data_IF_044993207218
#
_entry.id   IF_044993207218
#
_cell.length_a   1.000
_cell.length_b   1.000
_cell.length_c   1.000
_cell.angle_alpha   90.00
_cell.angle_beta   90.00
_cell.angle_gamma   90.00
#
_symmetry.space_group_name_H-M   'P 1'
#
loop_
_entity.id
_entity.type
_entity.pdbx_description
1 polymer ?
#
# COMPACT_ATOMS: atom_id res chain seq x y z
N UNK A 1 40.78 49.16 -55.77
CA UNK A 1 41.56 49.09 -54.29
C UNK A 1 40.18 49.06 -53.29
N UNK A 2 39.26 48.57 -52.98
CA UNK A 2 38.35 48.66 -52.11
C UNK A 2 37.73 47.32 -51.19
N UNK A 3 38.48 46.73 -50.38
CA UNK A 3 38.49 45.43 -49.42
C UNK A 3 37.40 45.68 -48.79
N UNK A 4 36.16 44.91 -48.48
CA UNK A 4 35.03 44.81 -47.56
C UNK A 4 35.63 43.70 -46.68
N UNK A 5 35.86 43.72 -45.25
CA UNK A 5 35.99 42.74 -44.37
C UNK A 5 34.58 42.76 -43.41
N UNK A 6 33.76 41.35 -43.60
CA UNK A 6 33.35 40.96 -43.07
C UNK A 6 32.94 40.59 -41.89
N UNK A 7 33.28 41.11 -40.76
CA UNK A 7 32.91 40.88 -39.36
C UNK A 7 32.11 39.76 -38.64
N UNK A 8 32.22 38.95 -38.49
CA UNK A 8 31.06 37.95 -38.25
C UNK A 8 31.23 37.65 -36.72
N UNK A 9 30.06 38.18 -36.24
CA UNK A 9 29.94 38.28 -34.42
C UNK A 9 29.68 37.06 -34.40
N UNK A 10 30.38 35.75 -33.76
CA UNK A 10 29.24 34.67 -33.07
C UNK A 10 28.83 34.66 -31.55
N UNK A 11 27.73 34.87 -31.70
CA UNK A 11 27.26 35.23 -30.01
C UNK A 11 27.03 33.70 -29.53
N UNK A 12 27.83 33.24 -28.88
CA UNK A 12 27.82 31.80 -27.91
C UNK A 12 26.26 32.24 -26.68
N UNK A 13 25.19 31.86 -26.93
CA UNK A 13 24.30 31.98 -26.24
C UNK A 13 24.59 30.76 -25.05
N UNK A 14 24.88 30.89 -23.89
CA UNK A 14 25.10 30.31 -22.62
C UNK A 14 24.11 30.13 -22.10
N UNK A 15 23.09 28.81 -22.26
CA UNK A 15 21.76 29.02 -21.05
C UNK A 15 22.09 28.31 -20.13
N UNK A 16 22.33 29.44 -19.25
CA UNK A 16 22.00 28.95 -17.89
C UNK A 16 20.78 28.50 -17.11
N UNK A 17 20.76 26.97 -16.97
CA UNK A 17 19.51 26.19 -16.90
C UNK A 17 19.64 27.08 -14.77
N UNK A 18 18.58 28.16 -14.73
CA UNK A 18 18.78 28.36 -13.44
C UNK A 18 17.47 26.66 -13.06
N UNK A 19 18.38 25.95 -11.98
CA UNK A 19 17.34 24.92 -11.34
C UNK A 19 16.02 25.59 -10.47
N UNK A 20 14.88 25.54 -11.49
CA UNK A 20 13.79 26.07 -11.08
C UNK A 20 13.28 24.70 -9.70
N UNK A 21 12.62 25.04 -8.51
CA UNK A 21 12.05 23.90 -7.90
C UNK A 21 10.92 23.80 -8.56
N UNK A 22 10.27 22.06 -8.69
CA UNK A 22 9.50 21.54 -8.99
C UNK A 22 8.00 22.43 -8.14
N UNK A 23 7.70 22.92 -9.01
CA UNK A 23 5.97 24.10 -8.55
C UNK A 23 5.42 23.20 -8.35
N UNK A 24 4.73 23.01 -6.96
CA UNK A 24 3.67 22.45 -6.72
C UNK A 24 2.37 22.58 -6.92
N UNK A 25 1.36 21.71 -7.33
CA UNK A 25 0.40 22.00 -8.27
C UNK A 25 -0.41 22.86 -7.37
N UNK A 26 -1.71 23.29 -7.80
CA UNK A 26 -2.75 24.24 -6.95
C UNK A 26 -2.90 23.11 -5.21
N UNK A 27 -3.00 21.47 -5.73
CA UNK A 27 -3.86 20.73 -4.64
C UNK A 27 -2.81 20.27 -3.71
N UNK A 28 -1.40 20.70 -4.28
CA UNK A 28 -0.43 20.36 -3.23
C UNK A 28 -0.28 21.54 -2.15
N UNK A 29 -0.21 22.69 -2.32
CA UNK A 29 -0.19 24.05 -2.00
C UNK A 29 -1.39 24.15 -0.87
N UNK A 30 -2.54 23.53 -1.20
CA UNK A 30 -4.05 23.55 -0.49
C UNK A 30 -3.77 22.32 0.69
N UNK A 31 -3.29 21.48 0.25
CA UNK A 31 -2.80 20.12 1.22
C UNK A 31 -1.49 20.25 2.10
N UNK A 32 -1.10 21.61 1.58
CA UNK A 32 0.42 21.29 2.66
C UNK A 32 1.50 20.17 2.52
N UNK A 33 1.39 19.73 1.09
CA UNK A 33 2.76 18.81 0.99
C UNK A 33 4.16 19.61 1.04
N UNK A 34 4.57 18.67 1.44
CA UNK A 34 6.12 19.38 1.45
C UNK A 34 6.87 19.48 0.44
N UNK A 35 8.04 20.70 0.04
CA UNK A 35 8.79 20.43 -0.69
C UNK A 35 9.33 19.54 -1.77
N UNK A 36 9.65 19.22 -2.79
CA UNK A 36 10.28 18.37 -3.22
C UNK A 36 11.68 18.76 -4.46
N UNK A 37 12.79 18.00 -4.05
CA UNK A 37 13.84 18.29 -5.09
C UNK A 37 13.36 18.55 -6.37
N UNK A 38 14.34 19.38 -7.17
CA UNK A 38 14.36 20.26 -8.29
C UNK A 38 14.17 18.74 -9.30
N UNK A 39 14.89 17.91 -9.36
CA UNK A 39 14.95 16.88 -10.33
C UNK A 39 13.33 15.61 -10.23
N UNK A 40 12.35 16.37 -9.45
CA UNK A 40 11.37 15.80 -9.42
C UNK A 40 10.17 16.47 -10.33
N UNK A 41 9.53 16.33 -11.36
CA UNK A 41 8.18 16.08 -11.48
C UNK A 41 7.22 16.39 -10.41
N UNK A 42 5.95 17.50 -10.49
CA UNK A 42 5.45 17.34 -9.56
C UNK A 42 3.96 17.33 -9.77
N UNK A 43 3.36 16.24 -9.73
CA UNK A 43 2.11 15.73 -9.69
C UNK A 43 1.45 15.58 -11.35
N UNK A 44 2.64 15.60 -11.85
CA UNK A 44 2.47 15.66 -13.63
C UNK A 44 3.27 14.23 -14.11
N UNK A 45 2.22 13.03 -14.54
CA UNK A 45 2.01 11.85 -14.76
C UNK A 45 2.67 11.80 -15.94
N UNK A 46 1.78 12.42 -17.04
CA UNK A 46 1.85 12.70 -18.48
C UNK A 46 3.15 13.30 -19.17
N UNK A 47 3.87 14.31 -18.19
CA UNK A 47 5.16 14.99 -18.57
C UNK A 47 6.11 14.38 -18.27
N UNK A 48 6.05 13.53 -17.38
CA UNK A 48 7.04 12.00 -16.51
C UNK A 48 7.21 11.28 -17.73
N UNK A 49 5.86 10.78 -18.28
CA UNK A 49 6.20 9.51 -19.12
C UNK A 49 6.69 10.07 -20.46
N UNK A 50 6.33 11.22 -21.21
CA UNK A 50 7.13 12.09 -21.99
C UNK A 50 8.42 12.29 -22.13
N UNK A 51 8.71 12.43 -20.97
CA UNK A 51 10.60 13.11 -20.85
C UNK A 51 11.19 11.64 -20.62
N UNK A 52 10.53 10.47 -19.76
CA UNK A 52 11.28 8.95 -19.44
C UNK A 52 11.35 8.94 -21.06
N UNK A 53 10.25 8.69 -21.91
CA UNK A 53 10.36 8.20 -23.42
C UNK A 53 11.69 9.27 -24.56
N UNK A 54 11.52 10.11 -23.75
CA UNK A 54 12.64 11.26 -24.97
C UNK A 54 14.05 11.14 -24.13
N UNK A 55 14.00 10.49 -23.09
CA UNK A 55 15.39 10.51 -22.27
C UNK A 55 16.04 8.57 -22.18
N UNK A 56 15.16 7.82 -22.85
CA UNK A 56 15.39 6.64 -22.25
C UNK A 56 15.45 6.53 -21.04
N UNK A 57 15.42 7.50 -20.17
CA UNK A 57 15.02 6.82 -18.64
C UNK A 57 14.30 6.06 -18.12
N UNK A 58 14.32 5.13 -17.11
CA UNK A 58 13.22 4.70 -16.14
C UNK A 58 12.34 5.58 -15.49
N UNK A 59 11.37 5.14 -15.27
CA UNK A 59 10.17 6.07 -14.60
C UNK A 59 10.70 5.51 -13.05
N UNK A 60 10.80 6.55 -12.18
CA UNK A 60 10.30 6.86 -10.78
C UNK A 60 8.84 7.45 -10.25
N UNK A 61 7.99 6.24 -9.85
CA UNK A 61 6.61 7.19 -9.52
C UNK A 61 6.52 6.86 -8.47
N UNK A 62 6.19 7.82 -7.35
CA UNK A 62 5.40 8.30 -5.92
C UNK A 62 4.59 8.32 -5.73
N UNK A 63 3.71 7.56 -5.36
CA UNK A 63 2.60 7.58 -5.44
C UNK A 63 2.40 7.77 -3.51
N UNK A 64 1.93 9.26 -3.33
CA UNK A 64 1.41 9.64 -1.88
C UNK A 64 0.57 10.21 -1.58
N UNK A 65 -0.60 9.81 -0.69
CA UNK A 65 -1.63 10.14 -0.32
C UNK A 65 -1.44 11.62 1.19
N UNK A 66 -1.39 12.34 0.95
CA UNK A 66 -1.14 13.70 1.72
C UNK A 66 -2.64 14.20 2.18
N UNK A 67 -2.30 14.32 3.54
CA UNK A 67 -1.27 14.72 4.42
C UNK A 67 -0.85 13.06 5.53
N UNK A 68 -1.67 12.05 4.98
CA UNK A 68 -1.66 10.69 5.44
C UNK A 68 -0.38 10.87 6.72
N UNK A 69 -0.49 10.49 8.20
CA UNK A 69 0.73 10.29 8.34
C UNK A 69 2.01 8.77 7.81
N UNK A 70 1.07 7.58 7.82
CA UNK A 70 1.93 6.79 7.38
C UNK A 70 2.94 6.90 6.19
N UNK A 71 4.35 6.40 6.28
CA UNK A 71 5.08 6.26 5.34
C UNK A 71 6.05 8.11 5.09
N UNK A 72 5.37 8.78 6.16
CA UNK A 72 6.08 10.55 6.04
C UNK A 72 7.92 10.43 6.59
N UNK A 73 7.97 9.51 7.25
CA UNK A 73 9.62 9.78 6.94
C UNK A 73 10.25 9.17 5.74
N UNK A 74 9.83 7.90 5.40
CA UNK A 74 10.71 7.43 4.23
C UNK A 74 10.16 9.00 3.07
N UNK A 75 8.97 9.31 3.23
CA UNK A 75 8.16 10.48 1.80
C UNK A 75 9.32 11.22 2.14
N UNK A 76 9.70 11.99 3.48
CA UNK A 76 10.69 12.86 3.43
C UNK A 76 11.82 12.45 2.57
N UNK A 77 12.39 11.53 2.94
CA UNK A 77 13.82 11.19 2.60
C UNK A 77 14.08 10.82 1.20
N UNK A 78 13.04 10.84 0.25
CA UNK A 78 12.61 10.54 -1.18
C UNK A 78 12.29 11.65 -1.28
N UNK A 79 12.02 12.44 -1.01
CA UNK A 79 11.94 13.96 -1.57
C UNK A 79 12.67 15.08 -1.58
N UNK A 80 13.28 14.80 -0.66
CA UNK A 80 14.87 15.39 -0.36
C UNK A 80 15.96 14.76 0.15
N UNK A 81 16.18 14.01 -0.87
CA UNK A 81 17.29 12.86 -0.43
C UNK A 81 18.85 13.45 -0.45
N UNK A 82 19.53 12.43 0.21
CA UNK A 82 20.92 13.40 0.92
C UNK A 82 21.93 12.66 -0.88
N UNK A 83 22.99 12.91 -0.67
CA UNK A 83 23.78 12.97 -2.39
C UNK A 83 24.15 11.73 -2.99
N UNK A 84 23.90 10.44 -2.32
CA UNK A 84 23.83 9.27 -2.90
C UNK A 84 22.11 8.84 -3.23
N UNK A 85 21.49 9.02 -2.53
CA UNK A 85 20.30 9.05 -2.94
C UNK A 85 19.87 9.72 -4.16
N UNK A 86 20.06 10.89 -3.78
CA UNK A 86 19.60 12.13 -5.25
C UNK A 86 20.64 11.70 -6.23
N UNK A 87 21.64 10.57 -6.16
CA UNK A 87 22.61 10.37 -7.33
C UNK A 87 21.96 9.47 -8.15
N UNK A 88 21.05 8.07 -7.21
CA UNK A 88 20.54 7.27 -7.50
C UNK A 88 19.22 7.72 -8.53
N UNK A 89 18.70 8.64 -7.94
CA UNK A 89 16.99 8.79 -8.35
C UNK A 89 17.26 9.87 -9.48
N UNK A 90 18.20 10.62 -9.82
CA UNK A 90 18.92 11.24 -11.38
C UNK A 90 18.79 10.46 -12.51
N UNK A 91 19.20 8.89 -11.90
CA UNK A 91 19.28 7.81 -13.37
C UNK A 91 17.62 7.47 -13.80
N UNK A 92 16.61 8.44 -13.06
CA UNK A 92 15.17 7.39 -13.15
C UNK A 92 14.26 9.32 -14.28
N UNK A 93 13.59 9.34 -14.66
CA UNK A 93 12.41 10.35 -14.54
C UNK A 93 11.80 10.38 -13.33
N UNK A 94 11.67 11.20 -12.12
CA UNK A 94 10.97 10.94 -10.73
C UNK A 94 9.95 11.71 -11.22
N UNK A 95 8.77 11.05 -10.55
CA UNK A 95 7.28 11.67 -10.32
C UNK A 95 6.47 11.70 -9.23
N UNK A 96 6.00 12.33 -8.31
CA UNK A 96 5.24 12.34 -7.29
C UNK A 96 3.96 12.80 -7.75
N UNK A 97 3.08 12.07 -7.34
CA UNK A 97 1.80 11.62 -7.77
C UNK A 97 0.96 11.91 -6.23
N UNK A 98 0.06 12.98 -5.79
CA UNK A 98 -0.69 13.18 -4.83
C UNK A 98 -2.02 12.73 -4.59
N UNK A 99 -2.84 12.41 -5.81
CA UNK A 99 -3.88 12.21 -6.01
C UNK A 99 -3.91 10.71 -6.53
N UNK A 100 -5.07 10.06 -6.40
CA UNK A 100 -5.47 8.69 -7.15
C UNK A 100 -6.59 9.41 -8.29
N UNK A 101 -7.07 10.55 -8.60
CA UNK A 101 -8.22 10.94 -9.90
C UNK A 101 -7.12 10.90 -10.85
N UNK A 102 -7.98 10.21 -12.03
CA UNK A 102 -7.64 9.82 -12.84
C UNK A 102 -6.58 9.10 -13.22
N UNK A 103 -6.09 8.30 -12.13
CA UNK A 103 -4.90 7.32 -12.22
C UNK A 103 -5.15 6.05 -12.97
N UNK A 104 -4.73 5.68 -13.82
CA UNK A 104 -4.35 4.50 -14.18
C UNK A 104 -4.67 3.02 -13.94
N UNK A 105 -5.64 2.31 -13.26
CA UNK A 105 -6.26 1.46 -12.18
C UNK A 105 -5.61 0.32 -12.97
N UNK A 106 -5.22 0.06 -14.42
CA UNK A 106 -4.70 -1.18 -14.67
C UNK A 106 -2.95 -1.09 -14.46
N UNK A 107 -2.27 0.29 -14.86
CA UNK A 107 -0.91 0.61 -14.45
C UNK A 107 -0.86 0.69 -12.88
N UNK A 108 -1.34 1.06 -12.33
CA UNK A 108 -1.28 1.47 -10.87
C UNK A 108 -1.79 0.35 -9.83
N UNK A 109 -1.39 -0.92 -10.22
CA UNK A 109 -1.71 -2.01 -9.00
C UNK A 109 -1.09 -1.89 -7.75
N UNK A 110 -0.80 -1.62 -6.82
CA UNK A 110 -0.24 -1.54 -5.61
C UNK A 110 -1.46 -1.87 -4.79
N UNK A 111 -0.80 -1.63 -3.39
CA UNK A 111 -2.15 -1.66 -1.97
C UNK A 111 -2.60 -0.66 -1.67
N UNK A 112 -3.77 -0.11 -1.94
CA UNK A 112 -4.61 1.11 -2.04
C UNK A 112 -4.64 1.44 -0.25
N UNK A 113 -4.74 0.13 0.21
CA UNK A 113 -4.16 0.97 1.93
C UNK A 113 -3.16 0.94 2.25
N UNK A 114 -1.98 1.68 1.40
CA UNK A 114 -0.90 2.37 1.75
C UNK A 114 -1.15 3.71 1.66
N UNK A 115 -0.77 4.70 2.10
CA UNK A 115 -0.37 5.98 2.18
C UNK A 115 1.13 6.63 1.08
N UNK A 116 1.96 5.72 1.84
CA UNK A 116 3.02 5.86 0.38
C UNK A 116 3.49 4.75 -0.12
N UNK A 117 3.69 4.67 -1.72
CA UNK A 117 4.24 3.48 -2.58
C UNK A 117 5.13 3.95 -3.61
N UNK A 118 6.16 3.37 -3.95
CA UNK A 118 6.86 3.59 -5.06
C UNK A 118 6.72 2.31 -5.97
N UNK A 119 6.25 2.89 -7.35
CA UNK A 119 6.42 1.82 -8.96
C UNK A 119 8.05 2.57 -9.34
N UNK A 120 8.44 1.58 -10.20
CA UNK A 120 9.59 1.56 -10.87
C UNK A 120 8.93 0.98 -12.38
N UNK A 121 9.22 2.11 -13.34
CA UNK A 121 8.43 1.42 -14.82
C UNK A 121 9.82 1.67 -15.56
N UNK A 122 9.33 1.21 -16.97
CA UNK A 122 10.08 1.81 -18.28
C UNK A 122 9.03 2.43 -18.67
N UNK A 123 9.48 3.29 -20.15
CA UNK A 123 8.77 4.28 -20.51
C UNK A 123 7.54 4.31 -21.23
N UNK A 124 7.32 2.78 -21.86
CA UNK A 124 5.82 2.36 -21.87
C UNK A 124 5.21 1.90 -20.91
N UNK A 125 6.05 2.40 -19.98
CA UNK A 125 4.77 2.24 -18.15
C UNK A 125 4.80 -0.01 -17.94
N UNK A 126 5.94 -0.64 -18.40
CA UNK A 126 6.10 -1.78 -18.11
C UNK A 126 6.54 -1.56 -16.56
N UNK A 127 6.11 -2.56 -15.93
CA UNK A 127 6.47 -2.36 -14.93
C UNK A 127 7.81 -3.29 -14.25
N UNK A 128 9.14 -2.58 -13.69
CA UNK A 128 9.93 -3.39 -12.90
C UNK A 128 10.00 -3.89 -11.58
N UNK A 129 8.90 -3.13 -10.97
CA UNK A 129 8.81 -3.68 -9.73
C UNK A 129 8.00 -2.30 -8.57
N UNK A 130 7.89 -2.76 -7.53
CA UNK A 130 6.80 -2.02 -6.63
C UNK A 130 7.75 -2.08 -5.38
N UNK A 131 7.48 -0.67 -4.53
CA UNK A 131 8.42 -0.34 -3.18
C UNK A 131 7.33 -0.02 -2.38
N UNK A 132 7.44 -0.48 -0.95
CA UNK A 132 6.09 0.48 0.19
C UNK A 132 5.72 -0.74 0.63
N UNK A 133 5.56 -1.42 1.95
CA UNK A 133 4.76 -2.54 2.28
C UNK A 133 4.78 -1.64 3.83
N UNK A 134 3.39 -2.40 4.49
CA UNK A 134 3.40 -2.46 5.89
C UNK A 134 2.49 -3.52 6.35
N UNK A 135 3.01 -4.10 7.58
CA UNK A 135 2.21 -5.05 8.77
C UNK A 135 0.92 -4.61 9.87
N UNK A 136 0.71 -5.11 10.72
CA UNK A 136 -0.19 -4.78 12.02
C UNK A 136 0.72 -4.04 13.01
N UNK A 137 1.98 -4.58 12.67
CA UNK A 137 2.88 -4.83 13.92
C UNK A 137 3.99 -3.03 13.80
N UNK A 138 4.16 -2.97 15.33
CA UNK A 138 4.84 -1.44 15.85
C UNK A 138 3.88 -0.49 15.79
N UNK A 139 4.07 0.72 16.69
CA UNK A 139 3.54 1.87 17.00
C UNK A 139 3.73 3.06 15.98
N UNK A 140 4.51 2.79 14.70
CA UNK A 140 4.97 3.72 13.71
C UNK A 140 4.82 2.49 12.63
N UNK A 141 4.07 3.25 11.27
CA UNK A 141 3.45 2.15 10.18
C UNK A 141 4.74 2.45 9.54
N UNK A 142 5.98 2.26 9.68
CA UNK A 142 7.00 2.80 8.83
C UNK A 142 8.22 1.75 9.24
N UNK A 143 7.51 1.07 9.57
CA UNK A 143 9.30 0.11 10.37
C UNK A 143 9.71 -1.03 9.23
N UNK A 144 8.68 -0.85 7.81
CA UNK A 144 9.24 -1.67 6.77
C UNK A 144 9.56 -0.78 5.74
N UNK A 145 10.09 0.32 6.03
CA UNK A 145 10.12 1.77 5.19
C UNK A 145 11.30 2.17 5.72
N UNK A 146 12.79 1.82 4.50
CA UNK A 146 13.70 2.22 5.24
C UNK A 146 14.55 3.41 3.63
N UNK A 147 15.23 3.73 3.44
CA UNK A 147 15.89 4.59 2.71
C UNK A 147 16.44 3.57 1.89
N UNK A 148 17.38 3.25 2.63
CA UNK A 148 18.70 2.12 2.50
C UNK A 148 17.41 0.17 1.48
N UNK A 149 16.75 0.26 1.81
CA UNK A 149 15.83 -0.72 1.17
C UNK A 149 15.08 0.28 -0.13
N UNK A 150 14.54 1.36 -0.10
CA UNK A 150 13.81 2.30 -1.24
C UNK A 150 15.45 2.22 -2.75
N UNK A 151 16.71 2.57 -1.93
CA UNK A 151 17.43 2.57 -2.62
C UNK A 151 17.87 0.90 -3.67
N UNK A 152 18.35 -0.03 -2.61
CA UNK A 152 17.99 -1.37 -3.04
C UNK A 152 17.31 -2.01 -4.56
N UNK A 153 16.13 -0.88 -4.00
CA UNK A 153 15.11 -1.70 -4.81
C UNK A 153 15.11 -0.84 -5.96
N UNK A 154 15.74 0.60 -6.16
CA UNK A 154 15.81 1.12 -7.96
C UNK A 154 17.24 0.85 -8.13
N UNK A 155 18.37 0.11 -7.38
CA UNK A 155 19.29 -0.06 -7.86
C UNK A 155 18.51 -1.73 -9.17
N UNK A 156 17.85 -2.44 -7.92
CA UNK A 156 17.74 -3.93 -8.92
C UNK A 156 16.58 -3.63 -9.98
N UNK A 157 15.87 -2.20 -10.46
CA UNK A 157 15.34 -1.68 -10.84
C UNK A 157 16.17 -1.02 -12.36
N UNK A 158 17.30 -0.23 -11.63
CA UNK A 158 18.11 0.03 -13.28
C UNK A 158 18.79 -0.81 -13.86
N UNK A 159 19.08 -1.94 -12.87
CA UNK A 159 19.43 -3.42 -13.58
C UNK A 159 18.42 -4.01 -14.60
N UNK A 160 17.16 -4.32 -14.09
CA UNK A 160 16.43 -4.46 -15.03
C UNK A 160 15.90 -3.69 -16.59
N UNK A 161 16.27 -2.61 -16.15
CA UNK A 161 16.14 -1.49 -17.08
C UNK A 161 17.27 -1.58 -18.48
N UNK A 162 18.39 -1.79 -17.54
CA UNK A 162 19.67 -2.13 -18.54
C UNK A 162 19.79 -3.12 -19.61
N UNK A 163 18.92 -4.11 -18.90
CA UNK A 163 18.86 -5.52 -19.49
C UNK A 163 17.12 -5.85 -20.25
N UNK A 164 16.50 -4.47 -20.30
CA UNK A 164 15.08 -4.58 -20.36
C UNK A 164 14.53 -5.65 -21.54
N UNK A 165 15.03 -5.95 -22.62
CA UNK A 165 14.72 -6.54 -23.60
C UNK A 165 15.19 -8.43 -23.36
N UNK A 166 15.78 -8.50 -22.47
CA UNK A 166 16.13 -9.83 -21.86
C UNK A 166 15.01 -10.12 -20.61
N UNK A 167 14.33 -9.49 -20.23
CA UNK A 167 13.43 -9.39 -19.14
C UNK A 167 11.70 -8.92 -19.32
N UNK A 168 11.77 -8.37 -20.56
CA UNK A 168 10.52 -7.66 -21.22
C UNK A 168 9.21 -9.32 -20.99
N UNK A 169 9.59 -10.54 -21.22
CA UNK A 169 8.42 -11.50 -21.09
C UNK A 169 8.13 -11.84 -19.70
N UNK A 170 9.25 -11.75 -18.73
CA UNK A 170 9.03 -11.92 -17.05
C UNK A 170 8.62 -10.80 -16.50
N UNK A 171 8.51 -9.79 -17.07
CA UNK A 171 8.46 -7.92 -16.53
C UNK A 171 6.44 -8.02 -16.85
N UNK A 172 6.08 -8.64 -18.15
CA UNK A 172 4.81 -8.94 -18.25
C UNK A 172 4.09 -9.44 -17.20
N UNK A 173 4.39 -10.50 -16.62
CA UNK A 173 3.15 -11.28 -15.55
C UNK A 173 3.24 -10.16 -14.04
N UNK A 174 4.42 -8.71 -14.01
CA UNK A 174 4.28 -8.15 -12.98
C UNK A 174 3.15 -6.87 -13.45
N UNK A 175 1.93 -7.34 -14.40
CA UNK A 175 0.63 -6.43 -14.56
C UNK A 175 -0.61 -7.79 -14.43
N UNK A 176 -1.74 -7.45 -13.46
CA UNK A 176 -2.36 -8.60 -12.99
C UNK A 176 -3.46 -8.09 -14.03
N UNK A 177 -4.59 -8.75 -13.50
CA UNK A 177 -5.88 -8.56 -14.39
C UNK A 177 -6.33 -7.25 -14.20
N UNK A 178 -7.16 -6.91 -15.57
CA UNK A 178 -7.56 -6.02 -15.24
C UNK A 178 -8.63 -5.48 -14.11
N UNK A 179 -8.23 -4.42 -13.54
CA UNK A 179 -9.79 -3.65 -12.82
C UNK A 179 -10.95 -3.75 -13.19
N UNK A 180 -11.80 -3.92 -12.39
CA UNK A 180 -13.07 -3.73 -12.69
C UNK A 180 -13.69 -2.22 -13.24
N UNK A 181 -12.86 -0.96 -12.64
CA UNK A 181 -12.97 0.12 -13.04
C UNK A 181 -11.54 0.78 -13.41
N UNK A 182 -11.55 1.61 -14.98
CA UNK A 182 -10.24 1.75 -15.27
C UNK A 182 -9.56 3.12 -14.75
N UNK A 183 -10.23 3.98 -14.38
CA UNK A 183 -9.58 4.95 -13.30
C UNK A 183 -10.66 5.01 -12.24
N UNK A 184 -10.23 5.84 -10.68
CA UNK A 184 -11.47 5.84 -10.05
C UNK A 184 -12.48 6.40 -10.11
N UNK A 185 -12.55 7.46 -10.42
CA UNK A 185 -13.66 8.60 -10.84
C UNK A 185 -15.03 7.48 -11.23
N UNK A 186 -14.50 6.10 -12.25
CA UNK A 186 -15.69 4.94 -12.49
C UNK A 186 -16.40 4.11 -11.42
N UNK A 187 -15.76 4.11 -10.34
CA UNK A 187 -16.39 3.37 -9.15
C UNK A 187 -17.67 3.70 -8.69
N UNK A 188 -18.80 3.48 -8.96
CA UNK A 188 -20.01 3.74 -7.63
C UNK A 188 -19.45 4.30 -6.62
N UNK A 189 -19.81 5.60 -6.06
CA UNK A 189 -19.94 6.89 -5.16
C UNK A 189 -18.40 7.75 -5.02
N UNK A 190 -17.61 7.22 -6.39
CA UNK A 190 -16.56 8.28 -6.42
C UNK A 190 -16.79 8.92 -7.81
N UNK A 191 -18.03 8.68 -8.30
CA UNK A 191 -18.55 9.69 -9.83
C UNK A 191 -18.65 11.79 -9.87
N UNK A 192 -19.09 11.70 -8.80
CA UNK A 192 -18.88 13.24 -8.57
C UNK A 192 -17.54 13.85 -7.84
N UNK A 193 -16.35 12.72 -8.32
CA UNK A 193 -14.91 13.82 -7.91
C UNK A 193 -14.36 13.97 -9.26
N UNK A 194 -14.12 15.30 -9.63
CA UNK A 194 -13.57 15.62 -10.66
C UNK A 194 -11.98 15.74 -11.25
N UNK A 195 -11.95 15.41 -12.28
CA UNK A 195 -10.49 15.14 -12.95
C UNK A 195 -9.89 16.24 -13.58
N UNK A 196 -8.78 16.25 -12.81
CA UNK A 196 -7.63 16.83 -11.51
C UNK A 196 -8.37 17.12 -10.56
N UNK A 197 -8.26 16.67 -9.45
CA UNK A 197 -8.93 17.42 -8.17
C UNK A 197 -8.33 18.75 -7.93
N UNK A 198 -9.71 19.86 -7.83
CA UNK A 198 -9.25 21.24 -7.48
C UNK A 198 -9.44 21.79 -5.91
N UNK A 199 -9.81 20.39 -4.92
CA UNK A 199 -9.97 20.68 -3.57
C UNK A 199 -9.54 19.63 -2.60
N UNK A 200 -9.51 19.55 -1.48
CA UNK A 200 -9.15 18.13 -0.62
C UNK A 200 -10.62 17.78 -0.48
N UNK A 201 -11.90 17.95 -0.82
CA UNK A 201 -13.37 17.40 -0.63
C UNK A 201 -13.25 16.62 -1.83
N UNK A 202 -12.65 16.99 -2.80
CA UNK A 202 -12.91 16.20 -4.37
C UNK A 202 -11.28 15.43 -4.68
N UNK A 203 -10.37 15.64 -3.70
CA UNK A 203 -9.36 14.59 -3.93
C UNK A 203 -10.05 12.73 -3.79
N UNK A 204 -9.91 12.40 -4.51
CA UNK A 204 -9.61 10.42 -3.97
C UNK A 204 -7.97 9.76 -3.37
N UNK A 205 -8.40 9.72 -1.94
CA UNK A 205 -7.57 8.97 -1.34
C UNK A 205 -7.18 7.73 -1.86
N UNK A 206 -6.19 7.09 -1.74
CA UNK A 206 -5.58 6.03 -2.18
C UNK A 206 -6.72 4.79 -1.30
N UNK A 207 -6.90 4.77 -0.23
CA UNK A 207 -7.87 3.62 0.43
C UNK A 207 -9.74 3.66 -0.11
N UNK A 208 -9.89 5.04 -0.63
CA UNK A 208 -10.92 5.14 -0.96
C UNK A 208 -11.23 4.51 -2.85
N UNK A 209 -10.25 4.31 -3.58
CA UNK A 209 -10.26 3.39 -4.06
C UNK A 209 -10.63 1.71 -4.36
N UNK A 210 -9.80 1.39 -2.95
CA UNK A 210 -10.28 -0.14 -2.83
C UNK A 210 -11.63 -0.06 -2.05
N UNK A 211 -11.65 0.91 -0.87
CA UNK A 211 -13.04 0.82 -0.47
C UNK A 211 -14.45 0.72 -1.27
N UNK A 212 -14.68 1.99 -2.01
CA UNK A 212 -15.91 2.26 -2.92
C UNK A 212 -15.47 1.02 -3.70
N UNK A 213 -14.82 0.07 -4.47
CA UNK A 213 -14.62 -1.03 -5.10
C UNK A 213 -15.19 -2.31 -4.20
N UNK A 214 -14.99 -2.24 -2.83
CA UNK A 214 -15.52 -3.64 -1.74
C UNK A 214 -16.86 -3.14 -1.40
N UNK A 215 -17.32 -1.65 -2.06
CA UNK A 215 -18.97 -1.92 -1.60
C UNK A 215 -19.75 -1.44 -2.23
N UNK A 216 -19.16 -1.36 -4.16
CA UNK A 216 -19.66 -1.72 -5.45
C UNK A 216 -19.85 -3.21 -5.69
N UNK A 217 -18.83 -4.11 -4.89
CA UNK A 217 -18.71 -5.56 -5.24
C UNK A 217 -20.29 -6.22 -3.93
N UNK A 218 -20.15 -5.60 -2.97
CA UNK A 218 -20.82 -5.46 -1.46
C UNK A 218 -22.74 -5.20 -2.08
N UNK A 219 -22.67 -4.65 -2.47
CA UNK A 219 -24.41 -3.53 -3.78
C UNK A 219 -24.10 -4.48 -4.40
N UNK A 220 -23.28 -5.23 -5.29
CA UNK A 220 -23.76 -6.25 -6.23
C UNK A 220 -23.68 -7.42 -5.68
N UNK A 221 -23.81 -8.12 -4.30
CA UNK A 221 -23.89 -8.95 -3.58
C UNK A 221 -22.72 -10.35 -4.15
N UNK A 222 -21.11 -9.95 -4.61
CA UNK A 222 -20.22 -10.22 -4.87
C UNK A 222 -19.01 -9.74 -3.70
N UNK A 223 -19.28 -9.38 -2.59
CA UNK A 223 -18.70 -9.09 -1.81
C UNK A 223 -18.31 -10.67 -1.02
N UNK A 224 -16.81 -11.31 -1.16
CA UNK A 224 -16.49 -12.05 -0.63
C UNK A 224 -15.40 -12.14 0.81
N UNK A 225 -14.60 -12.78 1.68
CA UNK A 225 -13.81 -13.14 2.56
C UNK A 225 -12.17 -12.59 2.12
N UNK A 226 -11.90 -13.11 0.52
CA UNK A 226 -11.00 -12.81 0.22
C UNK A 226 -10.60 -11.28 -0.63
N UNK A 227 -11.83 -10.82 -0.96
CA UNK A 227 -11.71 -9.48 -1.03
C UNK A 227 -10.89 -8.48 -0.04
N UNK A 228 -10.93 -8.88 1.35
CA UNK A 228 -10.35 -8.00 2.47
C UNK A 228 -9.35 -8.58 2.81
N UNK A 229 -9.01 -9.64 2.75
CA UNK A 229 -7.37 -10.04 2.59
C UNK A 229 -6.37 -9.93 1.40
N UNK A 230 -5.78 -9.42 1.68
CA UNK A 230 -4.93 -8.81 -0.27
C UNK A 230 -3.67 -8.03 0.56
N UNK A 231 -2.64 -8.31 -0.47
CA UNK A 231 -1.14 -8.11 0.02
C UNK A 231 -0.62 -8.69 1.27
N UNK A 232 -1.08 -10.51 1.39
CA UNK A 232 -0.42 -10.69 2.46
C UNK A 232 0.96 -10.57 3.05
N UNK A 233 1.59 -10.41 4.25
CA UNK A 233 3.20 -10.27 3.98
C UNK A 233 3.78 -11.45 3.94
N UNK A 234 5.04 -11.95 3.72
CA UNK A 234 5.52 -12.77 3.55
C UNK A 234 6.20 -13.71 4.70
N UNK A 235 5.58 -13.11 5.45
CA UNK A 235 5.71 -13.95 7.01
C UNK A 235 4.61 -15.39 7.23
N UNK A 236 3.62 -14.58 6.53
CA UNK A 236 2.21 -15.46 6.26
C UNK A 236 2.81 -17.01 5.53
N UNK A 237 4.04 -16.97 4.60
CA UNK A 237 4.57 -18.21 4.01
C UNK A 237 5.79 -18.82 4.97
N UNK A 238 6.33 -18.00 6.01
CA UNK A 238 7.61 -18.18 6.90
C UNK A 238 8.52 -17.92 6.99
N UNK A 239 8.46 -16.43 5.70
CA UNK A 239 9.59 -15.54 5.12
C UNK A 239 9.97 -13.90 5.82
N UNK A 240 10.56 -13.92 6.71
CA UNK A 240 11.21 -12.10 6.95
C UNK A 240 11.98 -11.88 6.10
N UNK A 241 12.43 -10.78 5.99
CA UNK A 241 13.52 -10.22 4.84
C UNK A 241 14.10 -8.87 5.93
N UNK A 242 15.29 -8.71 5.86
CA UNK A 242 15.93 -7.39 6.36
C UNK A 242 15.22 -6.28 5.47
N UNK A 243 15.18 -5.65 6.74
CA UNK A 243 14.42 -3.88 5.74
C UNK A 243 15.65 -3.55 5.35
N UNK A 244 16.44 -3.25 5.03
CA UNK A 244 17.53 -2.28 4.07
C UNK A 244 17.82 -3.06 2.88
N UNK A 245 17.77 -4.51 2.88
CA UNK A 245 17.72 -5.24 1.55
C UNK A 245 16.62 -5.51 0.79
N UNK A 246 15.43 -5.73 1.75
CA UNK A 246 14.35 -6.15 1.14
C UNK A 246 14.07 -7.44 0.21
N UNK A 247 14.80 -8.56 0.55
CA UNK A 247 15.08 -9.22 -0.45
C UNK A 247 15.98 -10.56 0.43
N UNK A 248 16.94 -9.94 1.10
CA UNK A 248 18.02 -11.07 1.50
C UNK A 248 16.98 -11.85 3.69
N UNK A 249 16.25 -12.85 2.82
CA UNK A 249 16.03 -13.68 4.31
C UNK A 249 16.60 -13.56 5.26
N UNK A 250 16.29 -12.84 6.46
CA UNK A 250 16.23 -12.34 8.15
C UNK A 250 16.27 -13.60 8.65
N UNK A 251 14.99 -14.68 8.28
CA UNK A 251 14.29 -15.23 9.49
C UNK A 251 13.46 -16.55 8.32
N UNK A 252 13.23 -17.61 8.82
CA UNK A 252 12.59 -18.67 8.17
C UNK A 252 12.04 -19.34 9.71
N UNK A 253 10.12 -19.23 9.50
CA UNK A 253 9.65 -19.83 10.57
C UNK A 253 9.26 -21.42 10.21
N UNK A 254 10.25 -22.09 11.68
CA UNK A 254 10.17 -23.32 11.38
C UNK A 254 8.84 -24.03 11.68
N UNK A 255 8.89 -25.03 10.40
CA UNK A 255 7.53 -25.48 9.83
C UNK A 255 6.77 -25.29 8.89
N UNK A 256 6.93 -24.08 8.09
CA UNK A 256 6.20 -22.78 7.27
C UNK A 256 6.98 -23.38 5.50
N UNK A 257 5.77 -22.77 4.74
CA UNK A 257 5.93 -23.54 3.44
C UNK A 257 7.42 -23.18 3.05
N UNK A 258 7.94 -21.69 3.64
CA UNK A 258 9.27 -21.93 3.11
C UNK A 258 10.34 -22.51 3.68
N UNK A 259 10.31 -23.01 5.16
CA UNK A 259 11.19 -23.99 5.78
C UNK A 259 11.03 -25.66 4.93
N UNK A 260 9.98 -26.15 4.69
CA UNK A 260 9.92 -26.79 4.03
C UNK A 260 10.57 -26.72 2.71
N UNK A 261 10.81 -25.56 2.21
CA UNK A 261 10.89 -25.71 0.59
C UNK A 261 12.80 -25.62 1.06
N UNK A 262 13.61 -25.47 2.32
CA UNK A 262 14.56 -25.55 2.94
C UNK A 262 15.35 -23.84 2.34
N UNK A 263 14.27 -23.06 2.29
CA UNK A 263 14.80 -21.61 2.37
C UNK A 263 15.47 -21.54 3.81
N UNK A 264 16.39 -20.57 3.93
CA UNK A 264 17.32 -20.52 5.09
C UNK A 264 17.23 -18.47 5.05
N UNK A 265 17.72 -18.85 6.68
CA UNK A 265 18.66 -17.53 7.06
C UNK A 265 19.74 -16.86 5.92
N UNK A 266 19.95 -15.52 5.58
CA UNK A 266 21.23 -15.76 4.62
C UNK A 266 21.04 -15.98 3.20
N UNK A 267 19.81 -16.54 2.70
CA UNK A 267 19.44 -16.10 0.92
C UNK A 267 18.60 -15.50 0.88
N UNK A 268 19.08 -15.38 -0.78
CA UNK A 268 18.88 -13.23 -1.23
C UNK A 268 17.67 -14.14 -2.51
N UNK A 269 16.61 -13.45 -2.22
CA UNK A 269 15.03 -14.17 -3.00
C UNK A 269 15.68 -13.16 -4.64
N UNK A 270 15.82 -13.69 -5.52
CA UNK A 270 15.81 -13.05 -7.02
C UNK A 270 14.34 -13.20 -8.13
N UNK A 271 13.94 -14.81 -7.87
CA UNK A 271 12.76 -14.59 -8.70
C UNK A 271 11.60 -15.58 -7.77
N UNK A 272 10.52 -15.16 -8.29
CA UNK A 272 9.27 -15.49 -7.45
C UNK A 272 8.24 -16.23 -8.66
N UNK A 273 7.35 -16.84 -8.80
CA UNK A 273 6.64 -17.29 -9.86
C UNK A 273 7.20 -16.86 -11.48
N UNK A 274 8.77 -16.78 -11.37
CA UNK A 274 9.00 -16.58 -12.88
C UNK A 274 9.20 -14.73 -13.06
N UNK A 275 8.55 -14.19 -11.80
CA UNK A 275 8.82 -12.84 -11.46
C UNK A 275 10.11 -12.08 -11.27
N UNK A 276 10.81 -11.63 -11.58
CA UNK A 276 11.71 -10.82 -11.15
C UNK A 276 11.72 -9.74 -9.97
N UNK A 277 12.48 -9.99 -8.84
CA UNK A 277 11.61 -9.34 -7.43
C UNK A 277 12.87 -8.16 -7.50
N UNK A 278 12.26 -7.01 -7.07
CA UNK A 278 13.28 -5.45 -6.61
C UNK A 278 13.10 -5.63 -5.25
N UNK A 279 11.89 -6.04 -4.71
CA UNK A 279 12.19 -6.00 -3.51
C UNK A 279 10.37 -6.55 -2.51
N UNK A 280 10.09 -6.94 -0.90
CA UNK A 280 9.12 -6.76 -1.08
C UNK A 280 7.90 -7.04 -1.17
N UNK A 281 7.61 -5.77 -1.58
CA UNK A 281 6.42 -5.39 -2.10
C UNK A 281 5.97 -6.03 -3.55
N UNK A 282 6.87 -6.61 -4.02
CA UNK A 282 6.88 -7.72 -5.12
C UNK A 282 6.16 -9.14 -4.89
N UNK A 283 6.99 -9.38 -3.34
CA UNK A 283 6.54 -11.01 -2.88
C UNK A 283 5.15 -10.92 -3.10
N UNK A 284 4.91 -9.53 -1.85
CA UNK A 284 3.43 -9.69 -1.46
C UNK A 284 2.45 -9.23 -2.88
N UNK A 285 2.83 -8.63 -3.79
CA UNK A 285 1.88 -8.95 -5.19
C UNK A 285 1.72 -9.98 -5.80
N UNK A 286 3.10 -10.92 -5.34
CA UNK A 286 2.60 -12.40 -6.51
C UNK A 286 1.90 -13.59 -5.54
N UNK A 287 1.97 -13.11 -4.18
CA UNK A 287 1.52 -14.17 -2.74
C UNK A 287 -0.39 -13.30 -3.20
N UNK A 288 -0.39 -11.94 -3.31
CA UNK A 288 -2.33 -11.22 -3.24
C UNK A 288 -2.74 -12.28 -4.41
N UNK A 289 -1.46 -12.53 -5.72
CA UNK A 289 -2.08 -13.28 -7.05
C UNK A 289 -2.11 -14.41 -7.07
N UNK A 290 -1.84 -14.90 -6.21
CA UNK A 290 -1.59 -16.49 -6.20
C UNK A 290 -2.69 -17.28 -5.07
N UNK A 291 -3.41 -18.21 -5.87
CA UNK A 291 -4.04 -19.38 -5.25
C UNK A 291 -3.85 -19.87 -3.77
N UNK A 292 -4.90 -19.88 -2.99
CA UNK A 292 -4.81 -20.33 -1.80
C UNK A 292 -4.00 -21.97 -1.40
N UNK A 293 -3.94 -22.81 -2.76
CA UNK A 293 -3.02 -23.94 -3.03
C UNK A 293 -2.70 -23.41 -4.25
N UNK A 294 -0.99 -23.70 -4.07
CA UNK A 294 -0.36 -23.30 -5.42
C UNK A 294 1.12 -23.88 -5.32
N UNK A 295 1.32 -23.82 -6.06
CA UNK A 295 2.95 -24.49 -6.11
C UNK A 295 3.95 -23.35 -6.48
N UNK A 296 4.40 -22.22 -5.86
CA UNK A 296 5.40 -20.85 -6.50
C UNK A 296 6.86 -21.80 -7.19
N UNK A 297 7.32 -21.97 -8.41
CA UNK A 297 8.54 -21.59 -8.17
C UNK A 297 9.33 -20.56 -7.83
N UNK A 298 10.72 -20.46 -7.20
CA UNK A 298 11.27 -19.42 -6.60
C UNK A 298 12.72 -19.70 -6.80
N UNK A 299 13.81 -18.48 -7.39
CA UNK A 299 15.06 -18.67 -7.16
C UNK A 299 15.59 -17.76 -6.22
N UNK A 300 16.55 -18.66 -5.67
CA UNK A 300 17.50 -17.16 -4.64
C UNK A 300 18.64 -17.67 -4.59
N UNK A 301 19.98 -17.08 -4.06
CA UNK A 301 21.28 -17.33 -4.08
C UNK A 301 21.47 -17.35 -2.54
N UNK A 302 22.56 -18.51 -2.56
CA UNK A 302 23.24 -19.10 -1.24
C UNK A 302 24.64 -18.93 -1.47
N UNK A 303 25.25 -18.51 -1.34
CA UNK A 303 26.70 -18.74 -0.77
C UNK A 303 27.43 -18.49 -2.19
N UNK A 304 26.53 -17.59 -3.09
CA UNK A 304 27.12 -17.11 -4.56
C UNK A 304 26.41 -17.56 -5.44
N UNK A 305 25.79 -19.43 -5.00
CA UNK A 305 25.37 -20.28 -6.12
C UNK A 305 23.94 -19.84 -6.23
N UNK A 306 23.08 -20.18 -7.68
CA UNK A 306 21.55 -19.73 -7.44
C UNK A 306 20.91 -20.98 -7.19
N UNK A 307 20.03 -21.05 -6.73
CA UNK A 307 19.01 -22.49 -6.13
C UNK A 307 17.88 -22.02 -6.63
N UNK A 308 17.26 -23.07 -7.15
CA UNK A 308 15.58 -23.04 -7.98
C UNK A 308 14.76 -23.87 -6.56
N UNK A 309 13.97 -23.68 -5.90
CA UNK A 309 13.28 -24.19 -4.87
C UNK A 309 12.12 -24.13 -5.08
N UNK A 310 11.03 -24.77 -4.78
CA UNK A 310 9.34 -24.54 -4.51
C UNK A 310 8.50 -24.35 -3.35
N UNK A 311 8.22 -23.21 -3.50
CA UNK A 311 7.27 -22.92 -2.56
C UNK A 311 5.77 -23.54 -2.62
N UNK A 312 5.51 -24.74 -1.53
CA UNK A 312 4.39 -25.35 -1.62
C UNK A 312 3.06 -24.23 -0.61
N UNK A 313 2.24 -24.12 -1.28
CA UNK A 313 1.26 -23.40 -0.32
C UNK A 313 -0.30 -24.07 -0.51
N UNK A 314 -0.45 -23.63 0.77
CA UNK A 314 -1.99 -24.77 1.44
C UNK A 314 -2.72 -24.22 2.41
N UNK A 315 -4.07 -24.48 2.97
CA UNK A 315 -4.26 -23.84 4.14
C UNK A 315 -4.66 -21.83 3.82
N UNK A 316 -5.12 -21.74 4.97
CA UNK A 316 -5.28 -20.19 5.46
C UNK A 316 -4.21 -19.42 5.54
N UNK A 317 -2.94 -19.45 4.82
CA UNK A 317 -2.11 -18.49 5.06
C UNK A 317 -2.32 -16.96 4.32
N UNK A 318 -3.37 -16.96 3.47
CA UNK A 318 -3.85 -16.02 3.35
C UNK A 318 -4.50 -14.76 4.07
N UNK A 319 -5.03 -15.41 4.96
CA UNK A 319 -5.72 -14.74 6.44
C UNK A 319 -4.57 -14.43 6.95
N UNK A 320 -4.70 -13.40 7.57
CA UNK A 320 -3.42 -12.45 8.87
C UNK A 320 -4.21 -11.12 9.34
N UNK A 321 -3.82 -10.77 10.09
CA UNK A 321 -4.20 -9.31 11.08
C UNK A 321 -4.63 -8.18 9.67
N UNK A 322 -5.83 -7.60 9.13
CA UNK A 322 -5.89 -6.40 8.68
C UNK A 322 -7.11 -5.64 9.50
N UNK A 323 -6.81 -5.16 10.74
CA UNK A 323 -7.02 -4.21 11.30
C UNK A 323 -6.60 -3.28 11.32
N UNK A 324 -5.34 -3.03 10.70
CA UNK A 324 -4.89 -1.71 9.87
C UNK A 324 -5.10 -0.85 8.74
N UNK A 325 -5.86 -1.83 8.16
CA UNK A 325 -6.28 -1.69 6.94
C UNK A 325 -7.15 -0.57 7.07
N UNK A 326 -7.27 0.98 6.24
CA UNK A 326 -8.31 1.38 6.10
C UNK A 326 -9.40 1.22 5.40
N UNK A 327 -9.26 0.53 4.39
CA UNK A 327 -10.61 -0.17 3.59
C UNK A 327 -11.86 -1.10 4.51
N UNK A 328 -11.05 -1.52 5.20
CA UNK A 328 -12.16 -2.56 6.57
C UNK A 328 -12.49 -1.74 7.34
N UNK A 329 -12.14 -0.30 7.64
CA UNK A 329 -12.80 0.24 8.85
C UNK A 329 -14.33 0.71 8.49
N UNK A 330 -14.45 1.25 7.70
CA UNK A 330 -15.65 1.45 6.68
C UNK A 330 -16.67 0.24 7.60
N UNK A 331 -17.65 0.69 7.81
CA UNK A 331 -19.21 -0.02 8.60
C UNK A 331 -18.38 0.77 10.34
N UNK A 332 -18.74 -0.50 11.13
CA UNK A 332 -18.65 -0.25 12.71
C UNK A 332 -17.20 0.39 13.29
N UNK A 333 -16.57 0.17 12.57
CA UNK A 333 -15.08 0.88 12.67
C UNK A 333 -14.78 2.38 12.62
N UNK A 334 -16.14 2.88 12.03
CA UNK A 334 -15.54 4.25 10.90
C UNK A 334 -15.48 5.35 12.43
N UNK A 335 -14.42 5.51 12.84
CA UNK A 335 -14.25 6.40 13.68
C UNK A 335 -14.05 6.08 14.69
N UNK A 336 -14.17 4.33 15.10
CA UNK A 336 -14.00 3.38 16.39
C UNK A 336 -12.58 2.89 16.35
N UNK A 337 -12.20 2.93 17.47
CA UNK A 337 -10.99 1.95 17.93
C UNK A 337 -11.11 1.10 18.56
N UNK A 338 -11.22 -0.26 18.34
CA UNK A 338 -11.38 -1.59 19.36
C UNK A 338 -9.87 -2.17 19.35
N UNK A 339 -9.78 -2.80 20.46
CA UNK A 339 -8.51 -3.65 21.03
C UNK A 339 -9.38 -5.06 21.19
N UNK A 340 -8.78 -6.02 21.24
CA UNK A 340 -9.20 -7.74 21.85
C UNK A 340 -9.13 -6.83 23.51
N UNK A 341 -9.64 -7.60 24.28
CA UNK A 341 -9.18 -7.45 25.92
C UNK A 341 -8.65 -8.67 25.96
N UNK A 342 -7.33 -8.41 26.47
CA UNK A 342 -6.09 -8.86 27.24
C UNK A 342 -7.04 -10.27 28.25
N UNK A 343 -6.50 -11.18 28.09
CA UNK A 343 -7.24 -12.11 29.46
C UNK A 343 -6.95 -12.19 30.30
N UNK A 344 -6.45 -11.46 31.10
CA UNK A 344 -6.19 -11.02 32.73
C UNK A 344 -7.13 -10.08 33.07
N UNK A 345 -7.48 -8.87 31.92
CA UNK A 345 -8.89 -8.32 31.97
C UNK A 345 -9.97 -8.78 31.68
N UNK A 346 -10.07 -9.95 30.80
CA UNK A 346 -11.71 -10.41 30.45
C UNK A 346 -11.64 -11.45 31.84
N UNK A 347 -10.75 -12.04 33.22
CA UNK A 347 -11.26 -12.06 33.73
C UNK A 347 -11.45 -11.56 35.71
N UNK A 348 -10.93 -10.41 35.42
CA UNK A 348 -11.79 -9.36 36.10
C UNK A 348 -12.54 -8.72 35.96
N UNK A 349 -13.36 -8.61 34.79
CA UNK A 349 -15.24 -8.52 34.47
C UNK A 349 -15.53 -9.59 34.57
N UNK A 350 -15.05 -11.40 34.69
CA UNK A 350 -16.08 -12.23 34.56
C UNK A 350 -16.88 -12.25 33.16
N UNK A 351 -15.57 -12.13 32.18
CA UNK A 351 -15.82 -12.40 30.74
C UNK A 351 -15.22 -13.84 30.87
N UNK A 352 -15.97 -14.72 30.03
CA UNK A 352 -14.95 -15.90 29.84
C UNK A 352 -14.85 -16.45 28.47
N UNK A 353 -13.65 -16.56 28.76
CA UNK A 353 -12.70 -17.17 27.28
C UNK A 353 -13.46 -17.23 25.84
N UNK A 354 -14.86 -18.00 26.32
CA UNK A 354 -15.50 -18.31 24.88
C UNK A 354 -16.51 -17.13 24.43
N UNK A 355 -16.17 -16.31 24.88
CA UNK A 355 -16.83 -15.32 24.76
C UNK A 355 -16.65 -14.10 24.10
N UNK A 356 -16.63 -13.15 22.87
CA UNK A 356 -16.49 -12.27 22.43
C UNK A 356 -15.45 -11.00 23.59
N UNK A 357 -14.92 -10.15 22.89
CA UNK A 357 -14.17 -9.21 23.81
C UNK A 357 -13.45 -8.41 23.49
N UNK A 358 -13.73 -7.26 22.78
CA UNK A 358 -13.28 -6.17 21.99
C UNK A 358 -13.46 -4.78 22.96
N UNK A 359 -12.61 -4.20 23.36
CA UNK A 359 -13.04 -3.20 24.30
C UNK A 359 -12.51 -1.73 23.12
N UNK A 360 -13.62 -0.72 23.25
CA UNK A 360 -13.72 0.17 22.69
C UNK A 360 -12.32 1.40 23.10
N UNK A 361 -11.22 1.62 22.63
CA UNK A 361 -10.21 2.06 23.10
C UNK A 361 -10.67 3.52 22.82
N UNK A 362 -11.05 3.96 21.48
CA UNK A 362 -11.86 5.28 21.38
C UNK A 362 -12.18 5.33 19.54
N UNK A 363 -13.19 6.85 20.46
CA UNK A 363 -14.14 7.28 19.16
C UNK A 363 -13.19 8.74 18.57
N UNK A 364 -13.12 8.77 17.25
CA UNK A 364 -12.27 9.50 16.38
C UNK A 364 -13.05 10.48 15.08
N UNK A 365 -13.05 11.58 14.73
CA UNK A 365 -13.98 12.12 14.26
C UNK A 365 -14.41 13.72 14.17
N UNK A 366 -14.25 14.82 13.41
CA UNK A 366 -15.02 15.56 13.70
C UNK A 366 -15.99 15.71 14.35
N UNK A 367 -16.44 15.88 15.22
CA UNK A 367 -18.01 15.83 15.84
C UNK A 367 -18.33 14.51 16.49
N UNK A 368 -17.23 13.46 16.48
CA UNK A 368 -17.61 12.01 16.68
C UNK A 368 -18.32 11.03 15.79
N UNK A 369 -17.97 9.80 15.89
CA UNK A 369 -18.34 9.14 15.04
C UNK A 369 -19.98 8.92 15.02
N UNK A 370 -20.93 7.94 14.18
CA UNK A 370 -22.08 8.39 14.15
C UNK A 370 -22.51 7.51 15.52
N UNK A 371 -21.66 5.95 15.87
CA UNK A 371 -21.68 5.28 17.03
C UNK A 371 -22.06 6.04 18.34
N UNK A 372 -21.36 7.16 18.21
CA UNK A 372 -21.34 7.79 19.77
C UNK A 372 -22.61 8.23 19.69
N UNK A 373 -23.31 8.74 18.75
CA UNK A 373 -24.76 9.02 18.94
C UNK A 373 -25.37 8.14 19.52
N UNK A 374 -25.16 6.79 18.69
CA UNK A 374 -25.84 5.50 19.59
C UNK A 374 -25.50 5.05 20.67
N UNK A 375 -24.92 5.87 21.94
CA UNK A 375 -24.66 5.69 22.78
C UNK A 375 -23.21 4.71 22.96
N UNK A 376 -22.06 4.28 22.13
CA UNK A 376 -21.46 3.68 22.29
C UNK A 376 -20.26 4.35 22.91
N UNK A 377 -19.74 4.19 24.01
CA UNK A 377 -18.24 4.76 24.61
C UNK A 377 -17.01 4.12 24.48
N UNK A 378 -15.97 4.72 24.98
CA UNK A 378 -14.84 4.69 25.04
C UNK A 378 -14.75 4.10 26.59
N UNK A 379 -13.63 2.50 26.64
CA UNK A 379 -14.23 1.83 27.59
C UNK A 379 -15.54 0.85 27.83
N UNK A 380 -16.18 0.87 27.04
CA UNK A 380 -17.06 -0.04 26.27
C UNK A 380 -16.17 -1.83 26.13
N UNK A 381 -16.83 -2.64 26.45
CA UNK A 381 -16.08 -4.23 26.10
C UNK A 381 -17.85 -4.59 25.39
N UNK A 382 -17.50 -4.85 23.95
CA UNK A 382 -18.28 -5.41 23.42
C UNK A 382 -18.35 -7.25 23.42
N UNK A 383 -19.14 -7.69 24.12
CA UNK A 383 -19.36 -8.74 24.71
C UNK A 383 -20.22 -9.95 23.26
N UNK A 384 -20.99 -9.14 22.48
CA UNK A 384 -21.97 -9.99 21.47
C UNK A 384 -22.32 -8.78 20.57
N UNK A 385 -22.66 -9.36 19.48
CA UNK A 385 -22.95 -8.67 18.32
C UNK A 385 -24.39 -9.65 17.55
N UNK A 386 -25.66 -8.96 17.44
CA UNK A 386 -26.53 -9.88 16.95
C UNK A 386 -27.37 -10.88 18.08
N UNK A 387 -27.04 -10.80 19.38
CA UNK A 387 -26.82 -11.83 19.88
C UNK A 387 -26.14 -13.05 20.21
N UNK A 388 -24.87 -12.84 19.03
CA UNK A 388 -23.93 -13.95 18.76
C UNK A 388 -22.60 -13.04 19.50
N UNK A 389 -22.01 -14.20 20.59
CA UNK A 389 -21.24 -13.99 21.29
C UNK A 389 -19.77 -14.81 21.05
N UNK A 390 -19.48 -15.44 20.27
CA UNK A 390 -18.50 -16.49 20.08
C UNK A 390 -17.50 -15.25 19.90
N UNK A 391 -16.17 -16.45 20.17
CA UNK A 391 -15.21 -15.47 20.51
C UNK A 391 -14.50 -15.37 19.06
N UNK A 392 -14.09 -13.82 18.46
CA UNK A 392 -13.84 -13.66 17.58
C UNK A 392 -12.39 -12.33 17.28
N UNK A 393 -11.86 -13.28 16.87
CA UNK A 393 -10.31 -12.01 16.74
C UNK A 393 -11.04 -10.59 16.12
N UNK A 394 -10.37 -9.21 15.77
CA UNK A 394 -10.31 -8.23 15.13
C UNK A 394 -10.71 -8.16 13.93
N UNK A 395 -9.70 -8.91 13.53
CA UNK A 395 -9.66 -9.86 11.96
C UNK A 395 -11.02 -10.02 11.53
N UNK A 396 -11.61 -10.70 12.11
CA UNK A 396 -12.91 -12.40 11.50
C UNK A 396 -14.08 -10.93 11.95
N UNK A 397 -14.17 -10.51 13.65
CA UNK A 397 -15.03 -9.30 13.45
C UNK A 397 -15.15 -8.62 12.79
N UNK A 398 -14.39 -7.67 12.03
CA UNK A 398 -14.23 -6.63 10.62
C UNK A 398 -14.97 -7.64 9.52
N UNK A 399 -14.16 -8.36 9.10
CA UNK A 399 -14.90 -9.64 8.34
C UNK A 399 -16.48 -9.80 8.05
N UNK A 400 -16.54 -9.95 9.34
CA UNK A 400 -18.32 -10.46 9.77
C UNK A 400 -19.27 -9.44 9.45
N UNK A 401 -18.47 -8.41 10.07
CA UNK A 401 -19.64 -7.04 10.07
C UNK A 401 -19.27 -6.48 8.61
N UNK A 402 -18.29 -6.45 7.86
CA UNK A 402 -18.64 -5.46 6.37
C UNK A 402 -18.99 -6.79 5.45
N UNK A 403 -18.99 -8.28 5.42
CA UNK A 403 -20.11 -9.41 4.38
C UNK A 403 -21.18 -8.98 5.16
N UNK A 404 -21.95 -9.18 6.32
CA UNK A 404 -23.00 -9.01 6.78
C UNK A 404 -23.85 -7.95 6.64
N UNK A 405 -23.19 -6.49 6.57
CA UNK A 405 -23.65 -5.30 6.81
C UNK A 405 -23.34 -4.08 5.89
N UNK A 406 -24.48 -3.01 5.34
CA UNK A 406 -24.51 -2.44 4.26
C UNK A 406 -24.94 -0.75 4.60
N UNK A 407 -24.91 0.02 4.09
CA UNK A 407 -24.58 1.23 5.02
C UNK A 407 -25.86 1.56 5.43
N UNK A 408 -27.06 1.22 5.24
CA UNK A 408 -28.54 1.50 5.86
C UNK A 408 -28.94 0.68 7.00
N UNK A 409 -27.51 -0.24 7.49
CA UNK A 409 -28.08 -1.35 8.41
C UNK A 409 -27.77 -0.99 9.88
N UNK A 410 -28.13 -1.67 10.74
CA UNK A 410 -27.93 -1.49 12.34
C UNK A 410 -27.67 -2.51 12.49
N UNK A 411 -26.31 -2.70 13.68
CA UNK A 411 -26.76 -3.84 14.40
C UNK A 411 -26.45 -3.83 15.68
N UNK A 412 -27.06 -4.82 16.24
CA UNK A 412 -27.09 -4.58 18.02
C UNK A 412 -26.17 -5.26 18.79
N UNK A 413 -25.37 -4.08 19.34
CA UNK A 413 -24.33 -4.51 20.64
C UNK A 413 -24.90 -5.06 21.59
N UNK A 414 -24.32 -6.00 22.13
CA UNK A 414 -24.02 -6.04 23.97
C UNK A 414 -22.84 -5.49 24.58
N UNK A 415 -22.75 -4.60 24.86
CA UNK A 415 -21.80 -4.25 25.75
C UNK A 415 -21.75 -4.16 27.05
N UNK A 416 -20.47 -4.97 27.98
CA UNK A 416 -20.27 -4.65 29.33
C UNK A 416 -19.97 -2.65 29.32
N UNK A 417 -20.22 -2.20 30.24
CA UNK A 417 -19.95 -1.08 30.67
C UNK A 417 -19.80 -0.79 32.46
N UNK A 418 -18.74 -0.71 33.14
CA UNK A 418 -19.04 -0.74 34.66
C UNK A 418 -19.50 -1.91 35.03
N UNK A 419 -19.35 -2.71 34.56
CA UNK A 419 -19.89 -4.20 34.88
C UNK A 419 -21.53 -4.73 34.28
N UNK A 420 -22.07 -3.45 34.09
CA UNK A 420 -23.01 -3.63 33.76
C UNK A 420 -23.36 -3.82 32.12
N UNK A 421 -24.30 -4.83 32.17
CA UNK A 421 -24.74 -5.47 30.63
C UNK A 421 -25.43 -4.28 29.59
N UNK A 422 -25.55 -3.45 28.69
CA UNK A 422 -25.81 -2.70 28.08
C UNK A 422 -26.19 -3.16 26.47
N UNK A 423 -27.69 -2.61 25.94
CA UNK A 423 -27.59 -3.23 24.64
C UNK A 423 -28.08 -2.19 23.71
N UNK A 424 -27.03 -1.56 22.64
CA UNK A 424 -26.84 -0.82 21.79
C UNK A 424 -27.08 -1.24 20.29
N UNK A 425 -28.21 -0.37 19.77
CA UNK A 425 -28.53 -0.77 17.97
C UNK A 425 -27.66 0.62 18.00
N UNK A 426 -26.55 0.13 16.79
CA UNK A 426 -25.46 1.06 15.81
C UNK A 426 -25.53 1.32 14.42
N UNK A 427 -25.59 1.99 13.97
CA UNK A 427 -25.78 2.02 12.64
C UNK A 427 -24.29 1.87 12.13
N UNK A 428 -24.29 1.21 10.77
CA UNK A 428 -22.88 0.59 10.30
C UNK A 428 -22.53 2.03 9.79
N UNK A 429 -23.13 2.74 9.36
CA UNK A 429 -22.38 3.52 7.99
C UNK A 429 -22.47 5.14 8.66
#
# INVERSE_FOLDING_TARGET
>A
MHSRLLLACSIVMLFASSIQAAEKSPLGELLKDIDVAPHWIYDDLPLAKAEAKATGKPLLVVLRCVPCPPGRTLDQQVMQPDAELEKLEKQFVCVRVIQTNGLDLKTFQYDYDMSWSAMFLNADLTIYGRYGTRNSTGAQSDILLSQAGFSKAAERALALHRDFDKHKSALAAKTGKDPEYAVPEKTPGLTDKPTPASTKQNCIHCHMVKEFALRAKWEAGRLNKEDLYVFPMPDRVGLTFDTADGLLVKSVQSGSAADKAGIQAGDTLSLLAGQPLISTADVQWILNSTPSTSELPLTLTRDGKSLNKTLALSGNWKEYDIGWRASTWYGLRQGVKFELLPAAEREKQGIKDDTLALVVKGLFGKGGPKVQAAGLKAGDVIVAVDGKSEPLSESDFLVQMRLAHGPQDSVKLTVLRAGARKELTIPMW
#
